data_IF_147265897568
#
_entry.id   IF_147265897568
#
_cell.length_a   1.000
_cell.length_b   1.000
_cell.length_c   1.000
_cell.angle_alpha   90.00
_cell.angle_beta   90.00
_cell.angle_gamma   90.00
#
_symmetry.space_group_name_H-M   'P 1'
#
loop_
_entity.id
_entity.type
_entity.pdbx_description
1 polymer ?
#
# COMPACT_ATOMS: atom_id res chain seq x y z
N UNK A 1 16.14 31.45 3.32
CA UNK A 1 15.74 32.11 2.25
C UNK A 1 16.11 30.73 1.04
N UNK A 2 14.72 30.50 0.45
CA UNK A 2 15.38 29.67 -1.03
C UNK A 2 13.86 30.11 -1.21
N UNK A 3 13.38 31.15 -2.39
CA UNK A 3 12.39 30.88 -3.39
C UNK A 3 12.27 30.29 -4.39
N UNK A 4 10.94 29.38 -4.52
CA UNK A 4 10.97 28.69 -6.04
C UNK A 4 9.27 28.14 -5.94
N UNK A 5 8.94 29.05 -7.24
CA UNK A 5 7.36 29.15 -7.48
C UNK A 5 6.15 28.92 -6.73
N UNK A 6 5.95 30.16 -6.21
CA UNK A 6 4.00 30.11 -6.16
C UNK A 6 3.44 29.90 -6.78
N UNK A 7 3.34 28.33 -7.41
CA UNK A 7 2.34 27.80 -7.90
C UNK A 7 0.62 27.68 -7.10
N UNK A 8 -0.14 28.58 -7.66
CA UNK A 8 -1.46 28.60 -7.50
C UNK A 8 -2.02 27.39 -7.10
N UNK A 9 -1.96 27.21 -5.43
CA UNK A 9 -3.25 26.92 -4.76
C UNK A 9 -2.76 27.03 -3.07
N UNK A 10 -3.22 28.24 -2.62
CA UNK A 10 -3.33 28.28 -1.06
C UNK A 10 -3.62 26.66 -0.19
N UNK A 11 -2.71 26.81 0.51
CA UNK A 11 -3.10 25.70 1.80
C UNK A 11 -3.81 24.54 2.02
N UNK A 12 -3.95 23.91 0.86
CA UNK A 12 -4.40 22.27 0.62
C UNK A 12 -4.05 21.90 2.05
N UNK A 13 -4.28 21.15 3.13
CA UNK A 13 -3.97 20.28 3.41
C UNK A 13 -4.75 18.66 2.96
N UNK A 14 -3.64 18.24 2.92
CA UNK A 14 -3.88 16.81 1.39
C UNK A 14 -3.37 15.73 2.63
N UNK A 15 -4.49 15.39 3.04
CA UNK A 15 -4.17 14.02 4.30
C UNK A 15 -4.95 12.81 3.67
N UNK A 16 -6.02 13.38 3.24
CA UNK A 16 -7.32 12.57 2.96
C UNK A 16 -7.15 11.74 2.00
N UNK A 17 -5.89 11.18 1.18
CA UNK A 17 -5.65 10.48 -0.22
C UNK A 17 -5.24 9.41 0.53
N UNK A 18 -4.18 9.47 2.04
CA UNK A 18 -3.89 8.62 2.45
C UNK A 18 -4.81 7.21 3.48
N UNK A 19 -6.11 7.61 3.43
CA UNK A 19 -6.91 6.98 4.30
C UNK A 19 -8.39 7.17 3.49
N UNK A 20 -8.39 5.77 3.06
CA UNK A 20 -10.06 5.48 2.35
C UNK A 20 -10.57 4.12 2.53
N UNK A 21 -11.56 4.40 3.66
CA UNK A 21 -12.36 3.55 3.85
C UNK A 21 -13.59 3.15 3.49
N UNK A 22 -13.80 1.88 2.20
CA UNK A 22 -14.94 1.72 1.89
C UNK A 22 -15.81 1.03 2.35
N UNK A 23 -16.87 1.52 3.33
CA UNK A 23 -17.55 0.66 4.20
C UNK A 23 -18.58 0.15 3.79
N UNK A 24 -19.26 0.18 2.67
CA UNK A 24 -20.06 -0.20 2.00
C UNK A 24 -19.70 -1.77 1.13
N UNK A 25 -18.38 -2.07 0.92
CA UNK A 25 -17.87 -3.17 0.72
C UNK A 25 -18.65 -4.21 0.92
N UNK A 26 -19.06 -5.41 0.12
CA UNK A 26 -19.84 -6.73 0.87
C UNK A 26 -18.39 -7.60 1.65
N UNK A 27 -17.15 -7.46 1.32
CA UNK A 27 -16.15 -7.80 2.32
C UNK A 27 -15.92 -6.97 3.67
N UNK A 28 -16.46 -6.12 4.11
CA UNK A 28 -15.78 -5.18 4.64
C UNK A 28 -16.53 -5.71 6.35
N UNK A 29 -15.66 -5.31 7.20
CA UNK A 29 -13.95 -5.72 7.51
C UNK A 29 -13.64 -6.56 6.75
N UNK A 30 -12.93 -6.75 5.47
CA UNK A 30 -12.04 -8.28 5.09
C UNK A 30 -10.90 -8.53 5.99
N UNK A 31 -10.38 -7.62 6.75
CA UNK A 31 -9.28 -8.38 7.81
C UNK A 31 -9.84 -8.20 9.08
N UNK A 32 -9.51 -9.04 10.15
CA UNK A 32 -9.97 -9.37 11.44
C UNK A 32 -8.95 -8.14 12.11
N UNK A 33 -8.98 -7.95 13.84
CA UNK A 33 -8.07 -6.93 14.22
C UNK A 33 -7.86 -6.14 13.98
N UNK A 34 -7.97 -4.89 13.03
CA UNK A 34 -7.71 -3.63 12.25
C UNK A 34 -9.30 -2.92 13.04
N UNK A 35 -8.60 -1.61 13.62
CA UNK A 35 -10.20 -0.85 13.99
C UNK A 35 -10.69 -0.37 13.16
N UNK A 36 -12.26 -0.44 12.81
CA UNK A 36 -12.89 -0.31 11.70
C UNK A 36 -12.57 1.80 11.56
N UNK A 37 -12.39 2.29 12.28
CA UNK A 37 -12.06 4.02 12.66
C UNK A 37 -10.59 4.18 11.47
N UNK A 38 -10.04 3.70 11.67
CA UNK A 38 -8.60 3.12 10.98
C UNK A 38 -8.47 2.58 9.90
N UNK A 39 -9.53 1.75 9.65
CA UNK A 39 -9.35 0.60 8.33
C UNK A 39 -8.91 1.18 6.92
N UNK A 40 -8.17 1.12 6.34
CA UNK A 40 -7.46 1.63 4.99
C UNK A 40 -8.39 0.63 3.92
N UNK A 41 -8.75 0.87 3.05
CA UNK A 41 -8.71 0.60 1.59
C UNK A 41 -8.22 0.62 0.57
N UNK A 42 -7.64 1.64 0.67
CA UNK A 42 -6.63 2.71 -0.24
C UNK A 42 -5.48 1.31 -1.37
N UNK A 43 -5.19 0.21 -0.68
CA UNK A 43 -4.31 -0.81 -0.86
C UNK A 43 -4.97 -2.57 -0.79
N UNK A 44 -6.41 -2.18 -0.86
CA UNK A 44 -7.20 -3.33 -0.64
C UNK A 44 -5.96 -4.76 -1.36
N UNK A 45 -6.04 -4.35 -2.31
CA UNK A 45 -5.08 -5.09 -3.30
C UNK A 45 -3.25 -4.71 -2.91
N UNK A 46 -2.73 -5.45 -2.55
CA UNK A 46 -1.27 -5.08 -2.03
C UNK A 46 -0.40 -5.02 -2.78
N UNK A 47 0.30 -3.66 -3.26
CA UNK A 47 0.98 -3.82 -4.41
C UNK A 47 2.63 -3.97 -4.09
N UNK A 48 3.03 -4.33 -2.86
CA UNK A 48 3.99 -5.31 -2.67
C UNK A 48 4.33 -7.08 -2.72
N UNK A 49 2.56 -7.20 -3.17
CA UNK A 49 2.94 -9.07 -3.27
C UNK A 49 3.98 -9.29 -3.92
N UNK A 50 4.47 -9.04 -5.19
CA UNK A 50 5.42 -9.17 -5.81
C UNK A 50 7.12 -9.20 -5.12
N UNK A 51 7.19 -8.69 -3.97
CA UNK A 51 8.27 -8.59 -3.49
C UNK A 51 8.70 -9.48 -2.66
N UNK A 52 7.38 -10.76 -2.81
CA UNK A 52 8.22 -11.78 -1.94
C UNK A 52 8.31 -11.57 -0.22
N UNK A 53 9.32 -12.25 0.01
CA UNK A 53 9.66 -12.16 1.57
C UNK A 53 10.11 -10.94 1.95
N UNK A 54 10.62 -9.75 1.13
CA UNK A 54 10.63 -8.32 1.18
C UNK A 54 9.66 -7.66 1.46
N UNK A 55 8.62 -8.11 1.00
CA UNK A 55 7.24 -7.27 1.21
C UNK A 55 6.66 -6.55 3.00
N UNK A 56 7.50 -7.30 3.68
CA UNK A 56 7.94 -6.89 4.98
C UNK A 56 6.04 -7.10 5.80
N UNK A 57 5.39 -7.64 5.03
CA UNK A 57 3.78 -8.01 5.25
C UNK A 57 3.89 -9.48 6.08
N UNK A 58 2.51 -9.80 7.19
CA UNK A 58 2.32 -11.02 7.84
C UNK A 58 1.72 -12.14 6.63
N UNK A 59 2.72 -12.52 5.60
CA UNK A 59 2.16 -13.53 4.82
C UNK A 59 2.42 -14.69 5.09
N UNK A 60 2.06 -15.93 4.63
CA UNK A 60 2.56 -17.22 4.21
C UNK A 60 2.58 -17.42 3.16
N UNK A 61 3.99 -18.88 2.95
CA UNK A 61 3.80 -19.52 2.01
C UNK A 61 2.99 -20.72 1.69
N UNK A 62 2.48 -21.16 0.91
CA UNK A 62 1.59 -22.58 1.47
C UNK A 62 2.99 -23.66 0.73
N UNK A 63 2.34 -24.69 0.84
CA UNK A 63 2.70 -25.97 0.36
C UNK A 63 3.41 -26.23 -1.18
N UNK A 64 2.54 -25.52 -1.72
CA UNK A 64 2.54 -25.31 -3.39
C UNK A 64 3.56 -24.14 -3.74
N UNK A 65 3.88 -22.94 -2.70
CA UNK A 65 4.82 -22.19 -3.44
C UNK A 65 4.16 -20.69 -3.36
N UNK A 66 2.64 -20.91 -3.41
CA UNK A 66 2.23 -19.83 -3.42
C UNK A 66 1.88 -18.95 -2.08
N UNK A 67 1.82 -17.57 -2.22
CA UNK A 67 2.23 -16.74 -1.15
C UNK A 67 0.44 -16.57 -1.08
N UNK A 68 0.32 -16.53 0.46
CA UNK A 68 -0.70 -16.53 1.06
C UNK A 68 -1.05 -15.11 1.89
N UNK A 69 -1.45 -14.25 1.62
CA UNK A 69 -1.85 -12.96 2.48
C UNK A 69 -2.79 -12.95 3.25
N UNK A 70 -3.84 -13.92 3.52
CA UNK A 70 -5.33 -13.65 3.61
C UNK A 70 -4.82 -13.02 5.86
N UNK A 71 -3.94 -13.53 6.28
CA UNK A 71 -3.76 -13.19 7.52
C UNK A 71 -2.70 -11.67 7.84
N UNK A 72 -2.58 -10.73 6.17
CA UNK A 72 -2.02 -9.98 6.38
C UNK A 72 -3.05 -8.34 6.27
N UNK A 73 -2.48 -7.67 7.46
CA UNK A 73 -3.66 -6.52 7.92
C UNK A 73 -2.62 -5.24 7.36
N UNK A 74 -1.50 -5.44 6.71
CA UNK A 74 -0.49 -4.30 6.18
C UNK A 74 -1.06 -3.32 5.32
N UNK A 75 -1.81 -3.74 4.87
CA UNK A 75 -2.56 -2.55 3.42
C UNK A 75 -4.04 -1.69 4.30
N UNK A 76 -4.53 -2.72 5.08
CA UNK A 76 -5.96 -2.02 5.94
C UNK A 76 -5.25 -1.03 6.91
N UNK A 77 -3.86 -0.83 8.19
CA UNK A 77 -3.86 -0.25 9.13
C UNK A 77 -3.53 1.11 8.98
N UNK A 78 -4.20 1.98 9.67
CA UNK A 78 -3.40 3.75 9.62
C UNK A 78 -2.51 4.29 8.62
N UNK A 79 -1.36 3.16 9.21
CA UNK A 79 0.19 3.81 9.27
C UNK A 79 0.24 2.68 7.11
N UNK A 80 -1.12 2.24 6.52
CA UNK A 80 -0.62 1.27 5.42
C UNK A 80 0.08 2.28 4.20
N UNK A 81 -0.35 3.47 4.35
CA UNK A 81 -0.03 4.55 3.06
C UNK A 81 1.78 4.71 3.11
N UNK A 82 2.09 5.21 4.35
CA UNK A 82 3.45 5.04 4.49
C UNK A 82 4.51 3.73 4.34
N UNK A 83 4.19 2.77 4.74
CA UNK A 83 4.56 1.65 4.74
C UNK A 83 4.62 1.08 3.33
N UNK A 84 3.55 1.19 2.64
CA UNK A 84 4.08 1.15 1.07
C UNK A 84 4.38 2.01 0.52
N UNK A 85 4.18 3.12 0.20
CA UNK A 85 5.03 4.33 -0.40
C UNK A 85 6.43 4.23 -0.15
N UNK A 86 6.65 3.86 0.91
CA UNK A 86 8.49 3.37 1.51
C UNK A 86 8.97 2.07 0.40
N UNK A 87 8.49 1.47 -0.01
CA UNK A 87 8.64 -0.14 -0.50
C UNK A 87 8.40 0.29 -2.23
N UNK A 88 7.87 1.27 -2.77
CA UNK A 88 7.14 1.27 -3.95
C UNK A 88 8.80 1.90 -5.13
N UNK A 89 9.77 1.95 -4.02
CA UNK A 89 11.09 1.92 -4.78
C UNK A 89 11.46 0.45 -5.44
N UNK A 90 10.99 -0.30 -4.87
CA UNK A 90 12.04 -2.00 -5.06
C UNK A 90 10.54 -2.54 -5.95
N UNK A 91 9.69 -2.05 -5.92
CA UNK A 91 8.61 -2.41 -6.78
C UNK A 91 8.83 -1.59 -8.12
N UNK A 92 9.45 -0.74 -8.27
CA UNK A 92 9.37 0.17 -9.82
C UNK A 92 11.01 -0.31 -10.08
N UNK A 93 11.93 -0.85 -9.10
CA UNK A 93 13.22 -1.81 -9.79
C UNK A 93 12.68 -2.70 -10.29
N UNK A 94 11.71 -3.91 -9.80
CA UNK A 94 11.41 -4.55 -10.60
C UNK A 94 10.31 -4.78 -11.39
N UNK A 95 10.25 -3.90 -11.89
CA UNK A 95 9.42 -3.25 -13.43
C UNK A 95 9.95 -2.49 -14.73
N UNK A 96 11.15 -2.37 -14.10
CA UNK A 96 12.01 -1.87 -15.00
C UNK A 96 12.41 -2.98 -16.45
N UNK A 97 12.17 -2.29 -17.44
CA UNK A 97 12.66 -3.14 -18.88
C UNK A 97 14.21 -2.97 -18.55
N UNK A 98 14.54 -4.12 -18.73
CA UNK A 98 15.99 -4.53 -19.07
C UNK A 98 16.36 -4.38 -20.45
N UNK A 99 17.78 -3.60 -20.65
CA UNK A 99 18.18 -3.74 -22.18
C UNK A 99 18.24 -4.63 -23.11
N UNK A 100 17.90 -5.81 -22.91
CA UNK A 100 17.32 -6.39 -23.79
C UNK A 100 15.90 -6.26 -23.99
N UNK A 101 14.91 -5.39 -23.50
CA UNK A 101 13.83 -5.35 -23.61
C UNK A 101 13.27 -4.23 -24.80
N UNK A 102 14.36 -3.34 -24.57
CA UNK A 102 14.22 -1.79 -25.27
C UNK A 102 14.57 -2.37 -26.71
#
# INVERSE_FOLDING_TARGET
>A
MDGGAKGLRGGLETQNYRLVTHRSCEFFPCHKGVPEDTYNCLFCFCPLYLLKDQCGGNFRYLKNGVKDCTNCSVPHGPDSYDRIMEKMGLVMEGAKMLPEDL
#
